data_IF_893131919470
#
_entry.id   IF_893131919470
#
_cell.length_a   1.000
_cell.length_b   1.000
_cell.length_c   1.000
_cell.angle_alpha   90.00
_cell.angle_beta   90.00
_cell.angle_gamma   90.00
#
_symmetry.space_group_name_H-M   'P 1'
#
loop_
_entity.id
_entity.type
_entity.pdbx_description
1 polymer ?
#
# COMPACT_ATOMS: atom_id res chain seq x y z
N UNK A 1 -3.54 -54.71 22.27
CA UNK A 1 -2.25 -55.19 21.63
C UNK A 1 -1.94 -53.81 20.61
N UNK A 2 -1.21 -53.40 20.78
CA UNK A 2 0.03 -53.56 19.55
C UNK A 2 -0.13 -52.91 18.53
N UNK A 3 1.06 -52.02 18.13
CA UNK A 3 2.39 -51.99 18.09
C UNK A 3 2.36 -50.56 17.05
N UNK A 4 3.12 -49.81 17.58
CA UNK A 4 4.67 -48.67 17.58
C UNK A 4 5.40 -49.28 16.37
N UNK A 5 5.45 -48.68 15.59
CA UNK A 5 6.70 -48.37 14.92
C UNK A 5 7.66 -47.05 14.66
N UNK A 6 8.40 -46.14 15.26
CA UNK A 6 8.65 -45.26 15.09
C UNK A 6 10.09 -45.02 13.79
N UNK A 7 11.02 -44.08 13.52
CA UNK A 7 12.30 -43.82 13.44
C UNK A 7 11.74 -43.16 11.24
N UNK A 8 12.48 -42.08 10.92
CA UNK A 8 13.90 -41.38 11.49
C UNK A 8 13.87 -40.04 10.87
N UNK A 9 14.60 -38.96 11.12
CA UNK A 9 15.18 -38.06 10.27
C UNK A 9 16.35 -38.00 9.69
N UNK A 10 16.92 -37.52 9.17
CA UNK A 10 17.82 -36.61 9.21
C UNK A 10 17.79 -35.40 8.84
N UNK A 11 18.70 -34.44 9.90
CA UNK A 11 20.00 -34.02 9.28
C UNK A 11 20.47 -32.73 8.64
N UNK A 12 19.56 -31.52 9.32
CA UNK A 12 20.00 -30.37 9.09
C UNK A 12 21.87 -29.89 8.60
N UNK A 13 22.63 -29.84 7.88
CA UNK A 13 23.96 -28.89 8.10
C UNK A 13 23.81 -27.67 7.72
N UNK A 14 24.25 -27.00 8.59
CA UNK A 14 24.92 -25.86 8.30
C UNK A 14 25.84 -25.42 8.18
N UNK A 15 26.51 -24.92 6.56
CA UNK A 15 27.80 -24.43 6.26
C UNK A 15 27.53 -22.70 5.91
N UNK A 16 28.32 -22.21 7.16
CA UNK A 16 28.60 -21.01 7.20
C UNK A 16 30.22 -20.91 6.75
N UNK A 17 30.19 -20.11 5.47
CA UNK A 17 31.54 -19.82 4.85
C UNK A 17 31.52 -18.05 5.17
N UNK A 18 32.59 -17.56 5.64
CA UNK A 18 33.16 -16.68 6.18
C UNK A 18 34.48 -16.20 5.44
N UNK A 19 34.00 -15.44 4.18
CA UNK A 19 35.07 -14.86 3.80
C UNK A 19 35.44 -13.73 3.81
N UNK A 20 36.43 -13.34 4.50
CA UNK A 20 37.28 -12.22 5.14
C UNK A 20 38.30 -11.65 3.49
N UNK A 21 38.47 -10.40 3.55
CA UNK A 21 39.64 -10.36 2.75
C UNK A 21 39.11 -8.96 1.63
N UNK A 22 40.39 -8.44 1.17
CA UNK A 22 40.76 -7.36 2.06
C UNK A 22 41.26 -5.95 1.36
N UNK A 23 41.35 -4.68 1.29
CA UNK A 23 42.38 -3.97 0.53
C UNK A 23 42.48 -3.52 -0.45
N UNK A 24 41.64 -2.29 -1.09
CA UNK A 24 42.27 -1.18 -1.22
C UNK A 24 42.91 -0.66 -2.78
N UNK A 25 42.95 0.69 -2.79
CA UNK A 25 42.44 1.49 -3.93
C UNK A 25 43.63 1.74 -5.39
N UNK A 26 42.95 2.23 -6.43
CA UNK A 26 43.88 2.78 -7.57
C UNK A 26 43.40 4.20 -8.34
N UNK A 27 44.17 4.73 -8.17
CA UNK A 27 44.18 6.28 -8.19
C UNK A 27 44.15 6.61 -10.05
N UNK A 28 43.90 7.84 -10.27
CA UNK A 28 44.28 8.66 -11.00
C UNK A 28 42.78 9.32 -12.03
N UNK A 29 42.48 10.43 -11.68
CA UNK A 29 43.32 11.66 -12.78
C UNK A 29 43.50 11.59 -13.52
N UNK A 30 42.41 12.83 -14.81
CA UNK A 30 43.17 13.99 -14.96
C UNK A 30 41.94 15.02 -15.37
N UNK A 31 42.68 16.30 -15.16
CA UNK A 31 41.72 17.46 -15.31
C UNK A 31 41.91 18.18 -17.09
N UNK A 32 41.13 18.73 -17.28
CA UNK A 32 41.16 19.84 -18.30
C UNK A 32 39.98 20.65 -18.25
N UNK A 33 40.04 21.71 -17.64
CA UNK A 33 40.41 23.56 -17.86
C UNK A 33 40.83 23.23 -18.99
N UNK A 34 40.46 24.62 -19.50
CA UNK A 34 40.02 25.75 -20.29
C UNK A 34 39.05 26.13 -20.91
N UNK A 35 38.32 26.76 -21.42
CA UNK A 35 39.20 28.87 -21.55
C UNK A 35 37.90 29.84 -21.30
N UNK A 36 37.49 30.44 -20.93
CA UNK A 36 37.06 31.95 -21.29
C UNK A 36 37.69 32.57 -22.35
N UNK A 37 36.45 33.27 -23.04
CA UNK A 37 37.62 34.75 -22.83
C UNK A 37 35.88 36.01 -22.58
N UNK A 38 36.34 36.76 -22.05
CA UNK A 38 35.16 38.21 -22.25
C UNK A 38 36.60 39.38 -22.40
N UNK A 39 36.17 40.60 -22.98
CA UNK A 39 34.89 40.77 -22.99
C UNK A 39 35.20 42.17 -24.60
N UNK A 40 34.38 42.64 -24.63
CA UNK A 40 34.15 44.19 -25.90
C UNK A 40 32.74 44.58 -25.55
N UNK A 41 32.44 46.05 -25.21
CA UNK A 41 30.91 46.58 -24.44
C UNK A 41 29.80 47.83 -25.37
N UNK A 42 29.30 47.40 -25.14
CA UNK A 42 28.10 48.81 -25.61
C UNK A 42 26.67 48.83 -25.47
N UNK A 43 26.62 49.79 -24.88
CA UNK A 43 25.13 50.42 -24.28
C UNK A 43 23.93 49.50 -23.76
N UNK A 44 23.91 50.87 -22.36
CA UNK A 44 23.57 50.81 -20.83
C UNK A 44 21.92 51.85 -21.63
N UNK A 45 20.97 51.33 -21.19
CA UNK A 45 19.08 51.74 -21.04
C UNK A 45 19.16 51.46 -20.01
N UNK A 46 18.34 52.41 -19.30
CA UNK A 46 17.84 52.35 -17.77
C UNK A 46 16.79 51.70 -17.28
N UNK A 47 17.26 51.12 -16.42
CA UNK A 47 16.21 50.69 -15.65
C UNK A 47 15.48 51.78 -15.00
N UNK A 48 13.76 51.64 -14.73
CA UNK A 48 12.76 51.23 -14.35
C UNK A 48 12.76 51.01 -13.02
N UNK A 49 13.06 51.24 -11.86
CA UNK A 49 12.80 50.28 -10.30
C UNK A 49 11.46 50.21 -10.01
N UNK A 50 11.46 48.97 -10.30
CA UNK A 50 10.02 48.69 -10.23
C UNK A 50 9.76 47.92 -8.40
N UNK A 51 10.03 48.68 -7.66
CA UNK A 51 10.13 49.28 -6.11
C UNK A 51 8.67 48.13 -6.10
N UNK A 52 7.45 47.87 -6.39
CA UNK A 52 6.09 47.62 -5.91
C UNK A 52 5.94 45.87 -6.04
N UNK A 53 7.03 44.92 -6.23
CA UNK A 53 6.82 43.69 -6.81
C UNK A 53 7.71 43.55 -5.22
N UNK A 54 8.88 43.75 -5.05
CA UNK A 54 9.66 42.98 -4.10
C UNK A 54 9.23 43.77 -2.57
N UNK A 55 8.63 44.54 -2.38
CA UNK A 55 7.67 45.00 -1.21
C UNK A 55 6.59 44.42 -1.49
N UNK A 56 5.79 43.94 -2.26
CA UNK A 56 5.11 42.89 -1.70
C UNK A 56 5.02 41.57 -1.53
N UNK A 57 6.37 41.02 -2.11
CA UNK A 57 6.98 39.79 -1.95
C UNK A 57 7.92 39.76 0.06
N UNK A 58 8.19 41.01 0.15
CA UNK A 58 8.52 41.16 1.62
C UNK A 58 7.65 41.23 2.71
N UNK A 59 6.81 42.21 2.29
CA UNK A 59 4.79 42.21 3.07
C UNK A 59 4.24 41.03 3.24
N UNK A 60 4.74 40.14 2.34
CA UNK A 60 4.26 38.66 2.55
C UNK A 60 4.80 37.44 2.63
N UNK A 61 6.67 37.98 2.86
CA UNK A 61 7.40 36.88 3.77
C UNK A 61 7.25 37.26 5.55
N UNK A 62 7.12 38.90 5.81
CA UNK A 62 6.81 39.21 6.79
C UNK A 62 5.53 38.98 7.41
N UNK A 63 4.74 38.86 6.92
CA UNK A 63 3.38 38.12 7.15
C UNK A 63 3.61 36.59 7.43
N UNK A 64 4.35 36.11 6.78
CA UNK A 64 4.35 34.05 6.84
C UNK A 64 5.15 34.16 8.00
N UNK A 65 6.45 34.97 8.72
CA UNK A 65 7.13 34.86 8.71
C UNK A 65 6.86 35.35 10.99
N UNK A 66 5.82 36.53 11.16
CA UNK A 66 4.47 37.10 11.61
C UNK A 66 3.87 35.52 12.49
N UNK A 67 3.62 34.82 11.09
CA UNK A 67 2.25 34.04 11.48
C UNK A 67 3.46 32.80 12.20
N UNK A 68 4.21 32.97 11.74
CA UNK A 68 5.77 31.59 12.19
C UNK A 68 5.89 31.63 13.45
N UNK A 69 6.41 32.92 13.83
CA UNK A 69 6.42 33.80 15.40
C UNK A 69 5.51 33.66 16.10
N UNK A 70 4.21 33.94 15.92
CA UNK A 70 2.95 33.57 16.64
C UNK A 70 3.05 32.25 16.74
N UNK A 71 2.92 31.51 16.20
CA UNK A 71 2.51 29.88 15.58
C UNK A 71 3.85 29.19 16.94
N UNK A 72 5.09 29.87 16.89
CA UNK A 72 5.87 29.08 18.02
C UNK A 72 5.87 30.04 19.31
N UNK A 73 5.64 31.24 19.85
CA UNK A 73 5.35 31.35 20.54
C UNK A 73 3.86 31.00 21.66
N UNK A 74 2.94 30.46 20.50
CA UNK A 74 1.96 29.92 21.08
C UNK A 74 2.01 28.04 21.62
N UNK A 75 3.44 27.75 20.83
CA UNK A 75 4.09 26.21 20.92
C UNK A 75 4.49 26.76 22.55
N UNK A 76 5.17 27.72 23.35
CA UNK A 76 5.65 27.50 24.34
C UNK A 76 4.43 28.28 25.49
N UNK A 77 3.15 27.82 25.10
CA UNK A 77 1.90 28.43 26.11
C UNK A 77 1.60 27.37 26.63
N UNK A 78 2.32 25.94 25.80
CA UNK A 78 1.78 24.41 26.65
C UNK A 78 2.93 23.62 27.82
N UNK A 79 2.23 24.03 29.06
CA UNK A 79 3.51 23.16 30.25
C UNK A 79 3.07 22.20 30.61
N UNK A 80 3.43 21.42 31.59
CA UNK A 80 2.93 19.63 31.90
C UNK A 80 1.89 19.96 33.33
N UNK A 81 1.64 18.95 33.04
CA UNK A 81 0.27 17.54 33.75
C UNK A 81 0.46 17.75 34.97
N UNK A 82 -1.07 18.06 35.77
CA UNK A 82 -1.47 17.66 37.15
C UNK A 82 -3.14 17.67 37.20
N UNK A 83 -3.65 16.28 36.89
CA UNK A 83 -4.84 16.37 36.71
C UNK A 83 -5.70 16.08 38.40
N UNK A 84 -4.72 16.82 39.64
CA UNK A 84 -6.00 16.13 40.97
C UNK A 84 -6.46 17.66 41.51
N UNK A 85 -5.96 18.85 41.04
CA UNK A 85 -6.40 20.00 40.91
C UNK A 85 -8.14 20.58 40.66
N UNK A 86 -8.38 19.29 39.43
CA UNK A 86 -9.71 20.03 38.77
C UNK A 86 -10.71 19.78 39.46
N UNK A 87 -11.10 18.96 40.59
CA UNK A 87 -12.26 19.01 41.20
C UNK A 87 -12.20 20.34 42.49
N UNK A 88 -11.01 20.44 42.40
CA UNK A 88 -10.94 21.96 43.71
C UNK A 88 -11.45 23.37 43.10
N UNK A 89 -10.80 22.99 41.58
CA UNK A 89 -11.01 24.28 40.80
C UNK A 89 -12.42 24.47 40.35
N UNK A 90 -13.27 23.39 39.90
CA UNK A 90 -14.69 23.37 39.66
C UNK A 90 -15.47 23.78 40.55
N UNK A 91 -14.91 23.44 41.90
CA UNK A 91 -15.98 23.91 43.35
C UNK A 91 -15.50 25.33 43.32
N UNK A 92 -14.32 26.33 42.76
CA UNK A 92 -14.08 27.26 43.07
C UNK A 92 -14.87 28.40 41.66
N UNK A 93 -14.93 27.61 40.82
CA UNK A 93 -15.91 28.51 39.65
C UNK A 93 -17.28 28.90 39.71
N UNK A 94 -17.49 28.04 40.77
CA UNK A 94 -18.96 28.04 41.40
C UNK A 94 -19.31 28.49 42.34
N UNK A 95 -18.22 28.75 42.77
CA UNK A 95 -18.35 30.25 43.64
C UNK A 95 -18.38 31.81 42.98
N UNK A 96 -17.54 31.77 41.67
CA UNK A 96 -16.98 33.08 41.25
C UNK A 96 -18.17 33.07 40.03
N UNK A 97 -18.76 32.32 39.72
CA UNK A 97 -20.26 32.26 38.83
C UNK A 97 -20.75 33.60 39.45
N UNK A 98 -21.10 33.74 40.11
CA UNK A 98 -21.80 35.26 40.46
C UNK A 98 -21.52 36.65 40.35
N UNK A 99 -20.17 36.82 39.73
CA UNK A 99 -19.48 38.09 39.13
C UNK A 99 -19.87 38.61 37.99
N UNK A 100 -20.51 37.67 36.89
CA UNK A 100 -21.13 38.02 35.74
C UNK A 100 -21.44 36.99 34.49
N UNK A 101 -23.28 37.43 35.10
CA UNK A 101 -24.01 36.66 34.01
C UNK A 101 -23.73 37.07 32.33
N UNK A 102 -22.90 37.87 31.94
CA UNK A 102 -22.69 37.82 30.62
C UNK A 102 -21.67 37.51 30.32
N UNK A 103 -20.59 36.50 30.83
CA UNK A 103 -19.41 36.09 30.84
C UNK A 103 -20.00 34.60 29.01
N UNK A 104 -19.13 35.53 27.78
CA UNK A 104 -19.70 33.95 26.94
C UNK A 104 -18.66 32.93 27.28
N UNK A 105 -17.29 33.18 27.58
CA UNK A 105 -16.71 32.32 27.73
C UNK A 105 -16.73 31.23 29.03
N UNK A 106 -17.35 31.72 29.74
CA UNK A 106 -17.62 30.67 30.90
C UNK A 106 -19.14 29.67 30.41
N UNK A 107 -19.76 30.85 30.17
CA UNK A 107 -21.55 30.88 30.11
C UNK A 107 -21.64 29.77 28.58
N UNK A 108 -21.02 29.70 27.64
CA UNK A 108 -21.14 29.49 26.04
C UNK A 108 -19.86 28.86 25.80
N UNK A 109 -18.89 29.07 25.80
CA UNK A 109 -17.20 28.37 25.59
C UNK A 109 -17.53 27.22 25.88
N UNK A 110 -17.26 27.12 27.10
CA UNK A 110 -17.13 26.12 28.20
C UNK A 110 -17.56 25.16 28.00
N UNK A 111 -18.80 25.44 28.36
CA UNK A 111 -20.37 24.26 28.18
C UNK A 111 -20.32 23.35 26.74
N UNK A 112 -19.85 24.29 25.40
CA UNK A 112 -20.04 23.99 24.94
C UNK A 112 -18.78 23.25 24.17
N UNK A 113 -17.91 23.18 24.81
CA UNK A 113 -16.59 22.52 24.30
C UNK A 113 -16.75 20.82 25.40
N UNK A 114 -17.62 20.87 26.59
CA UNK A 114 -17.99 20.09 26.82
C UNK A 114 -18.61 18.64 26.52
N UNK A 115 -19.80 19.64 25.87
CA UNK A 115 -20.74 19.04 24.97
C UNK A 115 -20.12 18.49 23.96
N UNK A 116 -19.42 19.51 22.83
CA UNK A 116 -18.78 18.71 21.94
C UNK A 116 -17.60 17.32 22.28
N UNK A 117 -17.02 17.84 23.16
CA UNK A 117 -16.29 16.20 23.72
C UNK A 117 -17.01 15.19 24.20
N UNK A 118 -18.36 15.26 25.04
CA UNK A 118 -18.77 14.12 25.13
C UNK A 118 -19.42 13.55 24.04
N UNK A 119 -19.79 14.19 22.81
CA UNK A 119 -20.03 13.43 21.79
C UNK A 119 -18.85 12.77 20.71
N UNK A 120 -17.85 13.59 20.41
CA UNK A 120 -16.75 13.40 19.79
C UNK A 120 -15.30 12.80 20.48
N UNK A 121 -15.69 13.22 21.47
CA UNK A 121 -14.06 12.57 22.52
C UNK A 121 -12.88 13.20 21.71
N UNK A 122 -13.15 14.39 21.59
CA UNK A 122 -11.88 15.38 21.50
C UNK A 122 -12.22 16.66 21.02
N UNK A 123 -11.70 17.31 21.29
CA UNK A 123 -11.70 18.98 21.27
C UNK A 123 -11.00 19.49 19.85
N UNK A 124 -10.85 18.35 18.74
CA UNK A 124 -10.45 19.60 17.65
C UNK A 124 -11.90 19.46 16.67
N UNK A 125 -12.29 20.84 16.84
CA UNK A 125 -13.72 21.79 16.55
C UNK A 125 -13.55 22.21 15.42
N UNK A 126 -14.26 22.14 14.15
CA UNK A 126 -14.27 22.80 12.45
C UNK A 126 -14.67 23.70 12.94
N UNK A 127 -14.18 25.10 11.96
CA UNK A 127 -14.73 26.39 11.95
C UNK A 127 -16.10 26.80 11.91
N UNK A 128 -16.66 25.46 11.04
CA UNK A 128 -18.11 25.70 10.69
C UNK A 128 -19.24 25.11 11.45
N UNK A 129 -18.50 24.44 12.28
CA UNK A 129 -19.42 23.38 13.69
C UNK A 129 -20.35 24.44 14.40
N UNK A 130 -21.76 24.49 14.44
CA UNK A 130 -22.68 24.58 15.04
C UNK A 130 -23.22 23.89 16.16
N UNK A 131 -23.83 24.06 17.46
CA UNK A 131 -23.91 23.43 18.57
C UNK A 131 -25.69 23.24 18.02
N UNK A 132 -26.23 21.97 17.72
CA UNK A 132 -27.60 21.44 17.61
C UNK A 132 -28.53 22.33 17.93
N UNK A 133 -29.47 23.03 17.10
CA UNK A 133 -30.94 23.19 17.90
C UNK A 133 -31.62 22.46 18.51
N UNK A 134 -31.47 21.45 19.28
CA UNK A 134 -31.97 20.66 19.82
C UNK A 134 -32.51 19.89 21.30
N UNK A 135 -33.87 19.69 21.79
CA UNK A 135 -34.03 19.83 22.97
C UNK A 135 -33.01 18.91 23.92
N UNK A 136 -32.10 17.92 23.49
CA UNK A 136 -31.17 17.30 24.13
C UNK A 136 -30.40 17.87 24.65
N UNK A 137 -29.80 19.29 23.73
CA UNK A 137 -28.41 20.25 24.02
C UNK A 137 -28.83 20.93 25.36
N UNK A 138 -27.98 21.81 25.94
CA UNK A 138 -28.29 22.75 27.27
C UNK A 138 -28.86 24.21 26.41
N UNK A 139 -29.94 24.74 27.06
CA UNK A 139 -30.91 26.17 26.06
C UNK A 139 -29.25 26.80 26.02
N UNK A 140 -28.29 27.16 27.25
CA UNK A 140 -27.54 27.88 27.06
C UNK A 140 -26.36 27.71 25.76
N UNK A 141 -26.26 26.88 25.05
CA UNK A 141 -25.42 27.06 24.01
C UNK A 141 -26.14 26.39 22.80
N UNK A 142 -27.44 26.42 22.65
CA UNK A 142 -28.20 26.20 21.46
C UNK A 142 -27.96 27.06 20.35
N UNK A 143 -27.68 26.21 19.46
CA UNK A 143 -27.45 26.89 17.85
C UNK A 143 -26.07 28.01 18.08
N UNK A 144 -25.25 27.89 19.12
CA UNK A 144 -24.08 28.26 19.55
C UNK A 144 -22.99 28.22 18.57
N UNK A 145 -22.76 29.47 17.45
CA UNK A 145 -21.24 28.81 16.88
C UNK A 145 -20.27 28.70 17.24
N UNK A 146 -19.84 27.63 17.93
CA UNK A 146 -18.83 26.86 18.84
C UNK A 146 -17.76 27.27 17.80
N UNK A 147 -17.61 26.26 16.85
CA UNK A 147 -16.60 26.44 15.60
C UNK A 147 -15.92 28.11 15.49
N UNK A 148 -16.89 28.45 15.10
CA UNK A 148 -15.89 30.21 15.04
C UNK A 148 -15.23 30.49 15.84
N UNK A 149 -15.80 30.58 17.37
CA UNK A 149 -15.54 30.97 18.61
C UNK A 149 -13.42 30.38 18.69
N UNK A 150 -13.87 28.87 18.61
CA UNK A 150 -12.72 27.86 18.78
C UNK A 150 -11.63 28.39 17.63
N UNK A 151 -12.26 28.61 16.53
CA UNK A 151 -11.71 29.51 15.63
C UNK A 151 -10.39 30.75 15.78
N UNK A 152 -11.12 31.80 16.06
CA UNK A 152 -10.60 32.60 17.21
C UNK A 152 -9.53 32.22 18.42
N UNK A 153 -9.89 31.85 18.90
CA UNK A 153 -9.26 31.37 20.05
C UNK A 153 -7.89 30.66 19.48
N UNK A 154 -7.86 29.86 18.67
CA UNK A 154 -6.53 29.24 18.19
C UNK A 154 -5.66 30.66 17.25
N UNK A 155 -6.54 31.60 16.63
CA UNK A 155 -6.03 32.53 15.63
C UNK A 155 -5.27 33.35 16.11
N UNK A 156 -6.09 34.05 17.47
CA UNK A 156 -5.51 35.05 17.68
C UNK A 156 -5.75 35.37 19.59
N UNK A 157 -6.04 34.24 20.14
CA UNK A 157 -6.15 33.90 21.32
C UNK A 157 -7.00 34.86 21.84
N UNK A 158 -8.31 35.00 21.17
CA UNK A 158 -9.33 35.49 22.37
C UNK A 158 -9.97 34.95 23.47
N UNK A 159 -10.19 35.63 24.40
CA UNK A 159 -10.16 35.49 25.89
C UNK A 159 -9.00 34.84 26.41
N UNK A 160 -8.04 34.31 25.90
CA UNK A 160 -7.16 33.38 26.45
C UNK A 160 -5.88 34.27 26.55
N UNK A 161 -5.57 34.99 25.91
CA UNK A 161 -4.27 35.51 25.69
C UNK A 161 -3.96 36.15 26.34
N UNK A 162 -4.35 37.06 27.47
CA UNK A 162 -4.42 37.76 28.44
C UNK A 162 -4.86 37.29 29.93
N UNK A 163 -5.58 36.16 29.77
CA UNK A 163 -5.99 35.62 31.06
C UNK A 163 -5.60 34.35 31.29
N UNK A 164 -4.73 34.08 32.04
CA UNK A 164 -4.19 32.95 32.58
C UNK A 164 -5.71 31.75 33.50
N UNK A 165 -6.17 32.74 33.95
CA UNK A 165 -7.27 31.79 34.57
C UNK A 165 -8.28 31.05 33.56
N UNK A 166 -8.69 31.61 32.25
CA UNK A 166 -9.68 31.16 31.16
C UNK A 166 -8.68 30.74 30.80
N UNK A 167 -7.07 30.10 30.09
CA UNK A 167 -6.38 29.60 29.89
C UNK A 167 -6.07 28.22 30.53
N UNK A 168 -6.17 27.89 31.98
CA UNK A 168 -6.24 27.41 32.87
C UNK A 168 -7.87 26.57 32.88
N UNK A 169 -8.57 26.96 32.38
CA UNK A 169 -10.29 26.23 32.43
C UNK A 169 -10.33 26.09 31.03
N UNK A 170 -9.69 26.60 29.76
CA UNK A 170 -9.60 25.65 28.87
C UNK A 170 -8.70 24.39 28.39
N UNK A 171 -8.14 25.11 29.09
CA UNK A 171 -6.87 23.51 29.04
C UNK A 171 -7.16 22.20 29.96
N UNK A 172 -8.19 22.76 30.89
CA UNK A 172 -8.85 21.46 31.82
C UNK A 172 -10.07 20.91 31.47
N UNK A 173 -10.28 21.59 30.26
CA UNK A 173 -11.52 20.54 29.05
C UNK A 173 -10.75 19.48 28.27
N UNK A 174 -11.29 18.43 28.14
CA UNK A 174 -11.05 16.99 27.36
C UNK A 174 -10.54 16.04 28.38
N UNK A 175 -9.94 15.06 27.60
CA UNK A 175 -9.64 13.84 27.84
C UNK A 175 -8.36 13.99 28.89
N UNK A 176 -7.67 12.75 29.23
CA UNK A 176 -6.40 12.78 30.03
C UNK A 176 -5.29 12.84 29.18
N UNK A 177 -5.74 12.36 27.84
CA UNK A 177 -4.61 12.20 26.78
C UNK A 177 -4.29 13.80 26.31
N UNK A 178 -3.39 13.89 25.17
CA UNK A 178 -2.89 15.09 24.55
C UNK A 178 -3.92 15.36 23.41
N UNK A 179 -4.26 14.33 23.08
CA UNK A 179 -5.54 13.85 21.66
C UNK A 179 -6.31 14.45 22.04
N UNK A 180 -7.27 14.27 23.20
CA UNK A 180 -8.62 15.05 23.68
C UNK A 180 -8.88 16.03 23.95
N UNK A 181 -7.30 17.03 24.56
CA UNK A 181 -7.43 18.24 25.16
C UNK A 181 -7.87 19.15 23.94
N UNK A 182 -7.92 20.23 24.08
CA UNK A 182 -8.07 21.68 23.68
C UNK A 182 -6.95 21.41 22.66
N UNK A 183 -7.23 21.48 20.86
CA UNK A 183 -6.50 21.85 20.38
C UNK A 183 -6.22 22.79 19.16
N UNK A 184 -4.74 23.19 19.57
CA UNK A 184 -4.31 24.81 19.13
C UNK A 184 -4.06 24.69 17.14
N UNK A 185 -3.60 23.28 16.41
CA UNK A 185 -3.09 23.42 15.60
C UNK A 185 -3.51 22.07 14.49
N UNK A 186 -5.05 22.33 14.29
CA UNK A 186 -6.33 21.58 13.87
C UNK A 186 -5.59 20.86 12.71
N UNK A 187 -4.62 21.08 11.80
CA UNK A 187 -3.99 20.22 10.99
C UNK A 187 -3.07 19.18 10.85
N UNK A 188 -2.12 19.51 12.24
CA UNK A 188 -1.58 18.91 12.97
C UNK A 188 -2.00 17.82 13.49
N UNK A 189 -3.04 17.62 14.27
CA UNK A 189 -3.70 17.07 14.99
C UNK A 189 -4.46 16.05 14.33
N UNK A 190 -5.15 16.58 13.81
CA UNK A 190 -5.62 15.55 11.90
C UNK A 190 -4.54 14.55 11.76
N UNK A 191 -3.69 15.13 11.39
CA UNK A 191 -2.66 14.51 10.50
C UNK A 191 -1.91 13.16 11.69
N UNK A 192 -1.29 13.18 12.85
CA UNK A 192 -0.80 12.68 13.83
C UNK A 192 -1.90 11.38 14.54
N UNK A 193 -3.33 11.93 15.02
CA UNK A 193 -4.35 11.08 15.87
C UNK A 193 -5.05 10.71 15.12
N UNK A 194 -5.41 11.07 14.02
CA UNK A 194 -6.22 10.08 12.78
C UNK A 194 -5.51 9.76 12.08
N UNK A 195 -5.00 10.28 10.97
CA UNK A 195 -4.09 9.95 9.50
C UNK A 195 -3.12 9.11 10.04
N UNK A 196 -2.23 9.53 10.77
CA UNK A 196 -0.53 8.45 11.14
C UNK A 196 -1.18 7.08 12.33
N UNK A 197 -2.33 7.20 12.62
CA UNK A 197 -3.14 6.11 13.97
C UNK A 197 -3.37 5.51 13.26
N UNK A 198 -4.37 6.00 12.45
CA UNK A 198 -5.40 4.87 11.44
C UNK A 198 -4.37 4.29 10.70
N UNK A 199 -3.17 5.11 9.77
CA UNK A 199 -2.35 4.51 8.94
C UNK A 199 -1.22 3.15 10.19
N UNK A 200 -0.80 3.60 10.71
CA UNK A 200 -0.15 2.32 12.11
C UNK A 200 -1.46 1.43 12.02
N UNK A 201 -2.34 1.54 12.33
CA UNK A 201 -3.53 0.32 12.62
C UNK A 201 -4.17 -0.44 11.24
N UNK A 202 -3.84 0.94 10.63
CA UNK A 202 -3.87 -0.38 9.02
C UNK A 202 -2.88 -1.50 8.50
N UNK A 203 -1.64 -0.94 8.48
CA UNK A 203 -0.25 -1.54 8.28
C UNK A 203 -0.26 -2.57 9.27
N UNK A 204 -0.45 -2.53 10.64
CA UNK A 204 -0.36 -3.53 11.83
C UNK A 204 -1.44 -4.61 10.84
N UNK A 205 -2.61 -4.39 10.78
CA UNK A 205 -4.40 -5.36 10.28
C UNK A 205 -3.67 -6.34 9.00
N UNK A 206 -3.17 -5.22 8.10
CA UNK A 206 -3.06 -5.91 7.08
C UNK A 206 -2.07 -5.92 6.19
N UNK A 207 -0.93 -5.86 6.78
CA UNK A 207 0.57 -5.92 6.13
C UNK A 207 1.15 -4.85 5.33
N UNK A 208 0.40 -3.97 5.13
CA UNK A 208 0.19 -3.15 3.50
C UNK A 208 -0.52 -1.92 4.03
N UNK A 209 0.08 -0.78 3.03
CA UNK A 209 -0.75 0.62 3.35
C UNK A 209 -1.26 1.08 1.86
N UNK A 210 -1.65 -0.20 1.02
CA UNK A 210 -2.49 0.15 0.19
C UNK A 210 -4.33 0.31 0.17
N UNK A 211 -4.40 1.39 0.75
CA UNK A 211 -5.87 1.78 1.89
C UNK A 211 -6.93 1.71 0.38
N UNK A 212 -7.74 0.93 0.34
CA UNK A 212 -9.12 1.23 -0.46
C UNK A 212 -9.25 2.92 -0.32
N UNK A 213 -10.49 3.06 -1.77
CA UNK A 213 -10.66 4.55 -1.29
C UNK A 213 -12.09 4.59 -0.69
N UNK A 214 -12.69 3.18 -0.30
CA UNK A 214 -13.95 3.42 0.69
C UNK A 214 -13.80 3.27 2.17
N UNK A 215 -12.30 2.81 2.51
CA UNK A 215 -12.00 2.19 3.55
C UNK A 215 -12.43 3.34 4.44
N UNK A 216 -13.45 2.29 5.60
CA UNK A 216 -13.77 3.35 7.20
C UNK A 216 -13.13 2.46 7.98
N UNK A 217 -12.20 3.31 9.17
CA UNK A 217 -11.67 2.51 9.83
C UNK A 217 -12.83 2.55 11.03
N UNK A 218 -12.91 0.81 11.25
CA UNK A 218 -14.08 -0.03 12.51
C UNK A 218 -13.45 0.60 13.64
N UNK A 219 -15.03 0.57 14.43
CA UNK A 219 -14.88 0.51 15.88
C UNK A 219 -13.47 -0.74 16.35
N UNK A 220 -12.86 -0.37 17.01
CA UNK A 220 -11.44 -1.10 17.31
C UNK A 220 -10.82 -0.37 18.98
N UNK A 221 -11.30 -1.60 20.02
CA UNK A 221 -10.27 -1.16 21.01
C UNK A 221 -8.18 -0.48 20.91
N UNK A 222 -8.01 -1.10 20.13
CA UNK A 222 -6.80 -0.20 19.27
C UNK A 222 -6.44 1.16 19.14
N UNK A 223 -8.01 1.88 18.47
CA UNK A 223 -7.69 3.06 17.97
C UNK A 223 -8.91 3.39 19.42
N UNK A 224 -8.10 4.98 19.25
CA UNK A 224 -9.43 5.87 19.81
C UNK A 224 -10.34 6.55 19.33
N UNK A 225 -11.54 6.45 20.12
CA UNK A 225 -13.11 6.62 19.96
C UNK A 225 -13.33 7.96 18.91
N UNK A 226 -12.56 8.73 18.85
CA UNK A 226 -12.46 9.11 17.80
C UNK A 226 -12.24 9.22 16.45
N UNK A 227 -11.46 7.80 15.92
CA UNK A 227 -11.02 7.34 14.82
C UNK A 227 -12.09 6.47 14.59
N UNK A 228 -12.93 5.88 14.89
CA UNK A 228 -14.20 5.21 14.81
C UNK A 228 -14.62 5.88 13.80
N UNK A 229 -15.06 5.42 12.61
CA UNK A 229 -15.57 5.81 11.56
C UNK A 229 -15.11 7.10 10.72
N UNK A 230 -13.65 6.79 10.52
CA UNK A 230 -12.81 8.28 10.31
C UNK A 230 -12.23 7.31 8.95
N UNK A 231 -12.80 8.12 7.90
CA UNK A 231 -12.85 7.50 6.24
C UNK A 231 -11.52 7.66 5.61
N UNK A 232 -10.66 7.17 6.17
CA UNK A 232 -9.45 6.90 6.02
C UNK A 232 -9.03 6.75 4.37
N UNK A 233 -9.90 6.08 3.99
CA UNK A 233 -9.43 5.88 2.20
C UNK A 233 -9.55 6.78 1.23
N UNK A 234 -10.63 7.59 1.84
CA UNK A 234 -10.78 9.08 0.94
C UNK A 234 -9.55 10.01 1.90
N UNK A 235 -9.08 9.74 2.40
CA UNK A 235 -8.26 11.02 2.75
C UNK A 235 -6.61 10.17 2.15
N UNK A 236 -6.13 9.12 2.53
CA UNK A 236 -5.14 8.55 1.22
C UNK A 236 -5.31 8.77 0.33
N UNK A 237 -6.86 8.42 -0.33
CA UNK A 237 -6.53 8.65 -2.07
C UNK A 237 -6.29 10.58 -2.64
N UNK A 238 -6.89 11.51 -1.56
CA UNK A 238 -6.51 12.90 -1.78
C UNK A 238 -5.08 12.74 -1.35
N UNK A 239 -4.91 12.44 -0.47
CA UNK A 239 -3.02 12.42 -0.24
C UNK A 239 -1.98 12.47 -1.29
N UNK A 240 -2.49 11.38 -2.07
CA UNK A 240 -1.68 10.87 -3.07
C UNK A 240 -1.82 11.87 -4.53
N UNK A 241 -3.30 12.75 -4.72
CA UNK A 241 -3.51 13.18 -5.68
C UNK A 241 -2.45 14.52 -5.68
N UNK A 242 -1.60 14.28 -6.44
CA UNK A 242 -0.47 15.76 -6.30
C UNK A 242 -1.48 17.31 -6.60
N UNK A 243 -2.59 17.38 -7.24
CA UNK A 243 -3.13 18.61 -7.61
C UNK A 243 -4.01 18.75 -6.27
N UNK A 244 -4.09 18.39 -5.19
CA UNK A 244 -4.49 18.56 -4.05
C UNK A 244 -3.43 19.07 -3.50
N UNK A 245 -2.17 19.26 -2.93
CA UNK A 245 -1.64 20.09 -2.44
C UNK A 245 -1.77 19.55 -0.89
N UNK A 246 -2.91 19.00 -0.20
CA UNK A 246 -3.28 19.25 1.52
C UNK A 246 -2.52 19.16 2.73
N UNK A 247 -1.34 18.04 2.17
CA UNK A 247 -0.76 17.50 3.35
C UNK A 247 0.33 17.76 3.78
N UNK A 248 1.56 17.71 2.73
CA UNK A 248 3.11 17.67 2.27
C UNK A 248 3.46 18.70 2.24
N UNK A 249 2.84 20.12 1.54
CA UNK A 249 3.42 21.40 1.16
C UNK A 249 3.71 21.99 2.57
N UNK A 250 4.87 22.53 2.65
CA UNK A 250 5.20 23.01 3.36
C UNK A 250 5.86 22.47 4.90
N UNK A 251 5.24 20.95 5.07
CA UNK A 251 6.23 20.33 6.55
C UNK A 251 7.06 19.11 6.28
N UNK A 252 8.16 19.22 6.64
CA UNK A 252 9.31 18.00 6.79
C UNK A 252 9.18 16.71 7.29
N UNK A 253 8.56 17.16 8.52
CA UNK A 253 8.36 16.38 9.44
C UNK A 253 7.15 15.24 9.19
N UNK A 254 6.49 15.86 8.42
CA UNK A 254 4.96 14.80 7.83
C UNK A 254 5.22 14.12 6.87
N UNK A 255 6.32 14.40 5.78
CA UNK A 255 6.92 13.42 5.57
C UNK A 255 7.60 12.75 5.78
N UNK A 256 8.73 13.00 6.61
CA UNK A 256 9.34 12.02 7.36
C UNK A 256 8.63 11.11 8.12
N UNK A 257 7.12 11.25 8.95
CA UNK A 257 6.50 10.54 9.43
C UNK A 257 5.73 9.26 8.39
N UNK A 258 6.17 9.64 7.10
CA UNK A 258 4.99 8.57 6.53
C UNK A 258 6.12 8.26 5.26
N UNK A 259 7.42 8.58 5.69
CA UNK A 259 8.21 7.51 4.98
C UNK A 259 9.22 6.57 5.94
N UNK A 260 8.56 7.24 7.16
CA UNK A 260 9.38 5.71 8.06
C UNK A 260 8.08 5.15 8.27
N UNK A 261 6.75 5.06 8.31
CA UNK A 261 5.95 3.71 7.72
C UNK A 261 6.11 3.64 6.11
N UNK A 262 6.96 3.60 5.58
CA UNK A 262 6.85 3.51 3.75
C UNK A 262 5.55 3.41 3.08
N UNK A 263 4.75 4.64 3.59
CA UNK A 263 3.60 4.96 2.51
C UNK A 263 3.75 5.09 1.04
N UNK A 264 3.28 3.94 0.63
CA UNK A 264 2.90 4.04 -0.93
C UNK A 264 2.36 5.36 -1.66
N UNK A 265 3.26 6.32 -2.05
CA UNK A 265 2.90 7.07 -2.83
C UNK A 265 2.00 7.04 -3.94
N UNK A 266 2.50 5.75 -4.94
CA UNK A 266 2.05 5.40 -6.24
C UNK A 266 1.04 4.17 -5.92
N UNK A 267 -0.15 4.52 -6.31
CA UNK A 267 -1.15 3.62 -6.03
C UNK A 267 -1.22 2.39 -7.21
N UNK A 268 -0.64 2.60 -8.46
CA UNK A 268 -1.09 1.60 -9.70
C UNK A 268 -0.19 0.53 -10.13
N UNK A 269 0.83 0.55 -9.75
CA UNK A 269 1.49 -0.49 -10.97
C UNK A 269 2.92 -1.31 -10.17
N UNK A 270 3.47 -0.45 -9.65
CA UNK A 270 4.55 -1.24 -9.00
C UNK A 270 5.19 -1.91 -7.63
N UNK A 271 4.63 -0.82 -6.45
CA UNK A 271 4.04 -1.37 -4.91
C UNK A 271 3.28 -2.70 -5.23
N UNK A 272 2.42 -2.45 -5.54
CA UNK A 272 0.94 -3.57 -5.80
C UNK A 272 1.44 -4.99 -6.48
N UNK A 273 2.64 -4.47 -7.58
CA UNK A 273 3.10 -5.32 -7.89
C UNK A 273 3.95 -6.54 -6.98
N UNK A 274 4.72 -5.80 -6.73
CA UNK A 274 5.80 -6.40 -5.76
C UNK A 274 5.25 -6.80 -4.50
N UNK A 275 4.36 -6.52 -3.79
CA UNK A 275 3.59 -6.70 -2.46
C UNK A 275 2.44 -7.97 -2.80
N UNK A 276 1.76 -7.90 -3.96
CA UNK A 276 0.84 -9.07 -4.54
C UNK A 276 0.82 -9.69 -5.47
N UNK A 277 1.04 -9.20 -6.58
CA UNK A 277 1.34 -9.86 -7.76
C UNK A 277 2.42 -11.07 -7.50
N UNK A 278 3.86 -10.80 -7.91
CA UNK A 278 4.52 -11.73 -7.71
C UNK A 278 4.55 -12.92 -6.87
N UNK A 279 4.39 -12.06 -5.26
CA UNK A 279 3.92 -13.28 -4.44
C UNK A 279 2.36 -14.61 -4.72
N UNK A 280 2.10 -14.21 -5.11
CA UNK A 280 1.13 -14.64 -5.73
C UNK A 280 1.06 -15.44 -6.76
N UNK A 281 1.80 -15.14 -7.73
CA UNK A 281 2.22 -15.96 -9.00
C UNK A 281 3.67 -16.91 -8.30
N UNK A 282 4.20 -16.64 -7.42
CA UNK A 282 4.83 -17.37 -6.90
C UNK A 282 4.70 -18.45 -5.93
N UNK A 283 3.62 -18.30 -5.50
CA UNK A 283 2.82 -18.99 -4.47
C UNK A 283 1.92 -20.16 -5.21
N UNK A 284 1.27 -19.29 -6.46
CA UNK A 284 0.48 -20.66 -7.34
C UNK A 284 1.86 -21.39 -8.16
N UNK A 285 2.51 -21.33 -8.45
CA UNK A 285 4.04 -21.98 -8.75
C UNK A 285 4.38 -23.09 -7.58
N UNK A 286 4.52 -22.80 -6.14
CA UNK A 286 5.10 -23.60 -5.55
C UNK A 286 4.02 -24.47 -5.16
N UNK A 287 2.73 -24.41 -5.27
CA UNK A 287 1.25 -25.13 -4.79
C UNK A 287 1.42 -25.89 -6.32
N UNK A 288 1.46 -25.69 -7.14
CA UNK A 288 0.74 -26.37 -8.59
C UNK A 288 2.04 -26.95 -9.64
N UNK A 289 3.29 -26.24 -9.12
CA UNK A 289 4.37 -26.43 -10.21
C UNK A 289 4.72 -25.95 -11.72
N UNK A 290 3.70 -25.30 -11.98
CA UNK A 290 3.54 -24.12 -13.43
C UNK A 290 3.29 -23.25 -13.10
N UNK A 291 2.54 -22.31 -14.15
CA UNK A 291 1.81 -20.58 -13.84
C UNK A 291 0.97 -20.99 -15.24
N UNK A 292 0.55 -21.72 -15.85
CA UNK A 292 -0.39 -22.24 -16.68
C UNK A 292 -2.05 -21.53 -15.47
N UNK A 293 -1.90 -20.70 -14.78
CA UNK A 293 -3.53 -20.55 -14.09
C UNK A 293 -4.46 -20.27 -15.13
N UNK A 294 -5.48 -21.34 -14.71
CA UNK A 294 -7.09 -20.96 -15.43
C UNK A 294 -7.40 -19.85 -14.79
N UNK A 295 -8.20 -19.34 -15.97
CA UNK A 295 -8.93 -18.34 -15.89
C UNK A 295 -9.68 -17.82 -15.01
N UNK A 296 -10.88 -18.78 -14.22
CA UNK A 296 -11.72 -19.02 -13.29
C UNK A 296 -10.66 -18.78 -11.59
N UNK A 297 -9.66 -19.26 -11.54
CA UNK A 297 -8.91 -19.40 -10.34
C UNK A 297 -9.08 -18.16 -9.87
N UNK A 298 -9.29 -18.64 -8.84
CA UNK A 298 -9.56 -17.55 -7.18
C UNK A 298 -8.29 -17.98 -5.95
N UNK A 299 -7.20 -17.14 -5.56
CA UNK A 299 -6.94 -17.59 -4.79
C UNK A 299 -7.52 -17.82 -3.55
N UNK A 300 -7.33 -18.77 -2.57
CA UNK A 300 -8.03 -19.66 -1.26
C UNK A 300 -7.90 -18.25 -0.85
N UNK A 301 -9.34 -17.97 0.39
CA UNK A 301 -9.64 -17.04 1.58
C UNK A 301 -9.40 -18.35 2.48
N UNK A 302 -9.20 -17.08 3.83
CA UNK A 302 -8.89 -18.03 5.60
C UNK A 302 -7.63 -18.33 5.93
N UNK A 303 -7.52 -18.68 7.23
CA UNK A 303 -6.26 -19.37 7.47
C UNK A 303 -5.31 -20.00 7.47
N UNK A 304 -5.96 -21.08 6.59
CA UNK A 304 -5.50 -22.18 5.47
C UNK A 304 -4.63 -21.21 4.83
N UNK A 305 -5.00 -20.39 3.95
CA UNK A 305 -4.71 -20.21 2.93
C UNK A 305 -3.11 -19.04 3.08
N UNK A 306 -3.66 -18.45 4.74
CA UNK A 306 -2.52 -17.89 5.26
C UNK A 306 -1.33 -18.43 5.49
N UNK A 307 -1.39 -19.95 6.09
CA UNK A 307 -0.32 -20.94 6.72
C UNK A 307 -0.07 -21.37 5.57
N UNK A 308 -0.22 -21.30 4.06
CA UNK A 308 0.25 -22.04 3.01
C UNK A 308 1.24 -21.03 2.37
N UNK A 309 1.41 -19.96 2.89
CA UNK A 309 2.27 -18.34 2.63
C UNK A 309 2.15 -17.49 1.95
N UNK A 310 0.43 -17.29 1.29
CA UNK A 310 -0.51 -17.01 0.30
C UNK A 310 -0.25 -15.29 1.27
N UNK A 311 0.24 -14.36 0.69
CA UNK A 311 -0.05 -12.85 1.04
C UNK A 311 -1.66 -12.67 1.44
N UNK A 312 -1.95 -12.17 2.20
CA UNK A 312 -3.13 -11.46 2.99
C UNK A 312 -3.76 -10.63 2.35
N UNK A 313 -2.80 -9.72 1.35
CA UNK A 313 -3.55 -9.00 0.25
C UNK A 313 -4.17 -9.53 -1.29
N UNK A 314 -3.67 -11.01 -1.54
CA UNK A 314 -3.60 -11.99 -2.46
C UNK A 314 -5.30 -13.00 -2.34
N UNK A 315 -5.69 -12.93 -0.71
CA UNK A 315 -6.97 -13.93 -0.58
C UNK A 315 -7.68 -13.29 -1.23
N UNK A 316 -8.62 -14.58 -1.71
CA UNK A 316 -10.02 -13.87 -2.58
C UNK A 316 -9.30 -13.81 -3.95
N UNK A 317 -8.18 -13.40 -4.46
CA UNK A 317 -7.59 -12.54 -5.70
C UNK A 317 -8.10 -13.78 -6.62
N UNK A 318 -8.90 -12.92 -8.25
CA UNK A 318 -9.17 -13.50 -9.16
C UNK A 318 -7.71 -13.94 -9.81
N UNK A 319 -6.67 -14.69 -9.40
CA UNK A 319 -5.47 -14.67 -10.06
C UNK A 319 -5.12 -14.91 -11.57
N UNK A 320 -6.35 -16.12 -11.83
CA UNK A 320 -6.88 -16.30 -13.01
C UNK A 320 -7.39 -14.83 -14.13
N UNK A 321 -7.95 -14.68 -13.88
CA UNK A 321 -8.26 -13.14 -14.71
C UNK A 321 -7.33 -12.19 -15.03
N UNK A 322 -6.80 -11.96 -13.51
CA UNK A 322 -5.18 -11.60 -13.73
C UNK A 322 -4.43 -12.01 -14.73
N UNK A 323 -4.20 -13.13 -14.41
CA UNK A 323 -2.90 -13.47 -15.81
C UNK A 323 -3.13 -13.77 -16.78
N UNK A 324 -4.88 -14.31 -17.38
CA UNK A 324 -5.16 -13.48 -18.76
C UNK A 324 -5.04 -12.21 -18.62
N UNK A 325 -5.35 -11.51 -18.32
CA UNK A 325 -4.70 -9.93 -18.35
C UNK A 325 -3.50 -9.78 -19.05
N UNK A 326 -2.67 -9.98 -18.29
CA UNK A 326 -0.94 -10.00 -18.14
C UNK A 326 -0.70 -10.74 -19.76
N UNK A 327 -1.13 -11.89 -20.02
CA UNK A 327 -0.92 -12.31 -21.20
C UNK A 327 -1.24 -11.54 -22.46
N UNK A 328 -2.49 -11.15 -22.39
CA UNK A 328 -3.60 -10.03 -23.09
C UNK A 328 -2.47 -8.63 -23.90
N UNK A 329 -2.28 -8.30 -22.70
CA UNK A 329 -1.27 -6.85 -22.68
C UNK A 329 0.17 -7.00 -22.86
N UNK A 330 0.86 -8.68 -22.56
CA UNK A 330 1.97 -8.83 -23.33
C UNK A 330 2.05 -8.86 -24.89
N UNK A 331 0.86 -9.44 -25.60
CA UNK A 331 0.88 -9.72 -26.92
C UNK A 331 0.30 -8.07 -27.39
N UNK A 332 -0.75 -7.45 -26.77
CA UNK A 332 -1.09 -6.11 -27.30
C UNK A 332 -0.58 -4.74 -26.87
N UNK A 333 -0.16 -4.42 -25.87
CA UNK A 333 0.76 -3.54 -25.50
C UNK A 333 1.94 -3.83 -24.58
N UNK A 334 3.08 -2.96 -24.27
CA UNK A 334 4.13 -3.15 -23.98
C UNK A 334 3.85 -2.96 -22.51
N UNK A 335 3.92 -3.90 -21.96
CA UNK A 335 4.03 -4.21 -20.28
C UNK A 335 5.67 -3.85 -20.05
N UNK A 336 6.18 -3.25 -18.83
CA UNK A 336 6.96 -2.72 -18.40
C UNK A 336 8.15 -4.09 -18.58
N UNK A 337 9.65 -3.50 -19.25
CA UNK A 337 10.17 -4.57 -19.33
C UNK A 337 10.82 -5.55 -18.02
N UNK A 338 10.87 -4.32 -16.99
CA UNK A 338 11.41 -5.22 -15.63
C UNK A 338 10.11 -6.08 -14.81
N UNK A 339 8.84 -5.97 -15.82
CA UNK A 339 8.15 -7.26 -15.24
C UNK A 339 7.64 -8.29 -16.20
N UNK A 340 8.08 -8.22 -17.08
CA UNK A 340 8.35 -9.12 -18.50
C UNK A 340 9.47 -10.12 -17.71
N UNK A 341 10.67 -9.50 -17.74
CA UNK A 341 11.56 -10.34 -16.68
C UNK A 341 11.30 -10.87 -15.74
N UNK A 342 10.98 -10.40 -14.80
CA UNK A 342 10.68 -10.60 -13.47
C UNK A 342 9.46 -12.51 -13.82
N UNK A 343 8.37 -12.04 -14.60
CA UNK A 343 8.00 -12.71 -15.48
C UNK A 343 8.03 -13.94 -15.51
N UNK A 344 9.27 -13.90 -16.71
CA UNK A 344 10.10 -14.64 -17.42
C UNK A 344 10.93 -15.72 -16.44
N UNK A 345 11.43 -14.75 -15.61
CA UNK A 345 12.27 -15.48 -14.48
C UNK A 345 11.20 -16.40 -13.34
N UNK A 346 10.12 -15.85 -13.09
CA UNK A 346 8.95 -16.36 -12.86
C UNK A 346 9.02 -17.91 -13.64
N UNK A 347 9.14 -18.36 -14.79
CA UNK A 347 8.54 -18.83 -15.43
C UNK A 347 7.17 -18.98 -16.22
N UNK A 348 6.48 -17.87 -16.49
CA UNK A 348 5.10 -17.40 -16.40
C UNK A 348 5.04 -17.98 -18.15
N UNK A 349 3.77 -18.80 -17.74
CA UNK A 349 3.07 -19.27 -19.63
C UNK A 349 2.36 -18.09 -20.25
N UNK A 350 3.18 -17.58 -20.86
CA UNK A 350 2.81 -16.20 -22.27
C UNK A 350 1.49 -17.17 -23.11
N UNK A 351 1.68 -18.17 -23.44
CA UNK A 351 1.34 -18.79 -24.40
C UNK A 351 0.95 -19.98 -23.62
N UNK A 352 -0.30 -20.44 -23.65
CA UNK A 352 -1.03 -21.46 -22.48
C UNK A 352 -0.69 -22.49 -23.36
N UNK A 353 -1.49 -22.35 -25.17
CA UNK A 353 -1.13 -23.79 -25.62
C UNK A 353 0.69 -24.51 -26.09
N UNK A 354 0.98 -23.28 -26.14
CA UNK A 354 2.69 -23.91 -26.03
C UNK A 354 3.14 -23.94 -24.80
N UNK A 355 2.88 -23.39 -23.76
CA UNK A 355 3.47 -24.04 -22.31
C UNK A 355 2.47 -25.56 -22.17
N UNK A 356 1.56 -25.88 -22.45
CA UNK A 356 1.01 -27.48 -22.43
C UNK A 356 2.00 -28.41 -23.92
N UNK A 357 1.85 -28.26 -24.83
CA UNK A 357 3.22 -28.45 -25.06
C UNK A 357 4.79 -29.15 -25.53
N UNK A 358 5.22 -27.89 -24.29
CA UNK A 358 6.55 -27.80 -23.57
C UNK A 358 6.80 -29.11 -22.87
N UNK A 359 5.65 -28.35 -21.69
CA UNK A 359 5.86 -28.34 -20.76
C UNK A 359 5.28 -29.86 -20.00
N UNK A 360 4.18 -30.29 -20.86
CA UNK A 360 3.45 -31.28 -20.20
C UNK A 360 3.46 -32.32 -21.47
N UNK A 361 2.76 -31.97 -22.78
CA UNK A 361 2.76 -32.65 -23.88
C UNK A 361 4.22 -33.36 -24.09
N UNK A 362 5.62 -33.02 -24.38
CA UNK A 362 6.08 -33.76 -24.87
C UNK A 362 7.24 -34.66 -23.85
N UNK A 363 7.23 -34.18 -22.52
CA UNK A 363 7.53 -35.20 -21.74
C UNK A 363 6.95 -36.35 -21.84
N UNK A 364 5.90 -36.18 -22.13
CA UNK A 364 5.06 -37.84 -22.04
C UNK A 364 4.72 -38.54 -23.03
N UNK A 365 5.21 -37.44 -24.16
CA UNK A 365 5.42 -38.23 -25.48
C UNK A 365 6.58 -38.50 -25.70
N UNK A 366 7.68 -38.25 -25.20
CA UNK A 366 9.15 -38.61 -24.63
C UNK A 366 9.05 -40.43 -23.92
N UNK A 367 8.30 -39.89 -22.83
CA UNK A 367 8.21 -41.38 -22.17
C UNK A 367 7.57 -42.39 -22.78
N UNK A 368 6.53 -42.22 -23.66
CA UNK A 368 5.52 -43.03 -24.90
C UNK A 368 6.51 -43.32 -25.88
N UNK A 369 7.06 -42.75 -26.29
CA UNK A 369 8.18 -43.56 -27.40
C UNK A 369 9.41 -44.04 -27.34
N UNK A 370 9.67 -43.37 -25.87
CA UNK A 370 10.69 -44.02 -25.54
C UNK A 370 10.19 -45.84 -24.79
N UNK A 371 9.16 -45.93 -24.45
CA UNK A 371 8.54 -47.03 -23.98
C UNK A 371 7.89 -48.35 -24.95
N UNK A 372 7.41 -47.66 -26.15
CA UNK A 372 6.61 -48.30 -27.06
C UNK A 372 7.22 -48.06 -28.67
N UNK A 373 8.22 -47.58 -28.81
CA UNK A 373 9.09 -46.89 -29.59
C UNK A 373 8.12 -46.66 -30.84
N UNK A 374 6.52 -46.39 -30.43
CA UNK A 374 5.93 -45.43 -31.45
C UNK A 374 4.90 -43.99 -30.87
N UNK A 375 4.09 -43.46 -31.96
CA UNK A 375 3.54 -42.45 -31.42
C UNK A 375 2.32 -42.60 -31.91
N UNK A 376 1.53 -43.60 -30.99
CA UNK A 376 0.27 -44.14 -31.79
C UNK A 376 -0.34 -44.98 -30.42
N UNK A 377 -1.01 -43.73 -29.52
CA UNK A 377 -1.27 -44.11 -27.95
C UNK A 377 -2.89 -45.04 -28.60
N UNK A 378 -2.93 -45.82 -27.66
CA UNK A 378 -4.23 -46.36 -27.33
C UNK A 378 -5.75 -44.96 -27.38
N UNK A 379 -6.62 -45.24 -27.23
CA UNK A 379 -7.41 -44.48 -26.81
C UNK A 379 -7.49 -44.09 -25.40
N UNK A 380 -7.29 -45.77 -24.73
CA UNK A 380 -7.30 -45.48 -23.25
C UNK A 380 -6.12 -45.35 -22.40
N UNK A 381 -5.30 -45.21 -23.29
CA UNK A 381 -3.94 -45.04 -22.74
C UNK A 381 -3.54 -43.72 -21.91
N UNK A 382 -4.00 -44.05 -20.27
CA UNK A 382 -3.50 -43.43 -18.85
C UNK A 382 -2.22 -43.05 -18.64
N UNK A 383 -1.42 -42.07 -18.78
CA UNK A 383 0.30 -41.93 -18.24
C UNK A 383 0.44 -42.48 -16.69
N UNK A 384 1.19 -43.21 -17.09
CA UNK A 384 1.04 -43.84 -15.08
C UNK A 384 1.44 -43.02 -14.64
N UNK A 385 0.98 -43.09 -13.00
CA UNK A 385 1.42 -42.36 -11.59
C UNK A 385 2.68 -42.48 -11.41
N UNK A 386 3.52 -41.79 -10.80
CA UNK A 386 5.19 -41.36 -10.09
C UNK A 386 6.17 -41.66 -11.30
N UNK A 387 6.15 -41.39 -12.66
CA UNK A 387 7.07 -41.22 -13.41
C UNK A 387 8.42 -40.22 -13.64
N UNK A 388 9.42 -40.57 -13.13
CA UNK A 388 10.58 -39.46 -12.69
C UNK A 388 10.64 -37.92 -13.45
N UNK A 389 10.84 -38.52 -15.30
CA UNK A 389 10.83 -37.61 -16.04
C UNK A 389 9.56 -37.08 -16.81
N UNK A 390 8.37 -37.60 -16.66
CA UNK A 390 7.07 -37.03 -16.67
C UNK A 390 6.14 -35.87 -15.58
N UNK A 391 6.06 -34.80 -15.70
CA UNK A 391 5.90 -33.80 -14.29
C UNK A 391 4.93 -34.50 -13.72
N UNK A 392 4.52 -34.22 -12.67
CA UNK A 392 3.27 -34.83 -12.12
C UNK A 392 1.90 -34.23 -12.09
N UNK A 393 1.91 -33.68 -12.96
CA UNK A 393 0.49 -33.06 -12.97
C UNK A 393 0.15 -33.46 -14.43
N UNK A 394 0.81 -34.29 -15.26
CA UNK A 394 0.63 -34.71 -16.17
C UNK A 394 0.39 -36.80 -15.93
N UNK A 395 0.51 -36.93 -14.85
CA UNK A 395 -0.32 -37.98 -14.42
C UNK A 395 -1.58 -38.49 -14.59
N UNK A 396 -1.87 -39.41 -15.05
CA UNK A 396 -3.13 -39.61 -15.05
C UNK A 396 -3.95 -39.28 -16.45
N UNK A 397 -2.99 -38.66 -17.16
CA UNK A 397 -3.40 -37.73 -18.56
C UNK A 397 -4.00 -38.58 -19.55
N UNK A 398 -5.16 -38.61 -20.32
CA UNK A 398 -5.02 -39.57 -21.54
C UNK A 398 -4.60 -39.09 -22.64
N UNK A 399 -3.43 -39.53 -23.34
CA UNK A 399 -2.48 -39.45 -24.21
C UNK A 399 -3.18 -39.15 -25.45
N UNK A 400 -3.99 -40.38 -25.92
CA UNK A 400 -4.90 -40.36 -27.48
C UNK A 400 -5.38 -38.94 -27.70
N UNK A 401 -6.46 -38.32 -26.50
CA UNK A 401 -7.46 -37.74 -26.30
C UNK A 401 -6.76 -36.25 -26.62
N UNK A 402 -4.76 -35.89 -25.88
CA UNK A 402 -4.63 -35.22 -25.79
C UNK A 402 -3.43 -34.38 -27.12
N UNK A 403 -3.36 -35.86 -27.91
CA UNK A 403 -2.74 -35.70 -29.36
C UNK A 403 -3.89 -35.32 -30.06
N UNK A 404 -4.65 -36.22 -30.47
CA UNK A 404 -6.05 -36.70 -30.97
C UNK A 404 -7.76 -35.95 -30.79
N UNK A 405 -7.79 -35.18 -29.99
CA UNK A 405 -8.69 -34.59 -29.86
C UNK A 405 -8.47 -33.13 -30.03
N UNK A 406 -7.11 -32.57 -30.60
CA UNK A 406 -6.75 -31.09 -31.17
C UNK A 406 -7.36 -31.16 -32.49
N UNK A 407 -8.15 -32.67 -32.93
CA UNK A 407 -8.48 -32.80 -34.88
C UNK A 407 -9.41 -33.30 -34.73
N UNK A 408 -10.72 -33.25 -33.47
CA UNK A 408 -12.27 -33.46 -33.37
C UNK A 408 -12.95 -32.47 -33.03
N UNK A 409 -13.83 -31.54 -33.99
CA UNK A 409 -14.44 -30.75 -34.10
C UNK A 409 -15.28 -30.58 -32.88
N UNK A 410 -14.41 -29.46 -31.80
CA UNK A 410 -14.87 -28.51 -31.11
C UNK A 410 -14.46 -27.31 -31.82
N UNK A 411 -15.55 -26.28 -32.73
CA UNK A 411 -14.61 -24.96 -33.23
C UNK A 411 -13.62 -24.45 -32.74
N UNK A 412 -13.25 -24.70 -33.97
CA UNK A 412 -11.37 -24.64 -34.26
C UNK A 412 -10.62 -23.85 -32.97
N UNK A 413 -9.65 -24.49 -32.04
CA UNK A 413 -9.14 -24.50 -31.09
C UNK A 413 -7.73 -23.86 -31.47
N UNK A 414 -7.29 -24.11 -32.71
CA UNK A 414 -6.45 -23.37 -33.60
C UNK A 414 -6.63 -22.24 -34.88
N UNK A 415 -7.96 -21.80 -34.75
CA UNK A 415 -8.68 -20.32 -34.84
C UNK A 415 -8.76 -19.55 -33.53
N UNK A 416 -7.72 -19.91 -32.42
CA UNK A 416 -7.83 -18.08 -31.84
C UNK A 416 -6.64 -17.55 -32.48
N UNK A 417 -7.51 -16.43 -32.86
CA UNK A 417 -6.73 -14.98 -33.86
C UNK A 417 -5.46 -14.73 -33.56
N UNK A 418 -4.34 -15.61 -32.53
CA UNK A 418 -3.34 -14.76 -32.17
C UNK A 418 -1.81 -15.93 -32.74
N UNK A 419 -2.06 -16.76 -33.72
CA UNK A 419 -0.59 -17.45 -33.54
C UNK A 419 -0.34 -17.28 -35.01
N UNK A 420 0.77 -17.05 -36.00
CA UNK A 420 0.77 -17.20 -37.51
C UNK A 420 0.94 -18.68 -38.10
N UNK A 421 0.85 -18.44 -39.01
CA UNK A 421 0.78 -20.50 -39.42
C UNK A 421 2.09 -20.65 -39.40
N UNK A 422 3.11 -20.05 -39.42
CA UNK A 422 4.74 -19.99 -38.97
C UNK A 422 5.12 -20.99 -37.93
N UNK A 423 3.73 -20.05 -36.64
CA UNK A 423 4.16 -20.58 -35.53
C UNK A 423 3.59 -22.17 -34.70
N UNK A 424 2.92 -22.13 -35.80
CA UNK A 424 1.66 -23.67 -36.20
C UNK A 424 2.69 -24.29 -36.39
N UNK A 425 3.22 -24.23 -37.43
CA UNK A 425 4.21 -25.09 -37.92
C UNK A 425 5.41 -25.71 -36.95
N UNK A 426 5.89 -24.44 -36.84
CA UNK A 426 7.14 -24.70 -35.45
C UNK A 426 7.01 -25.36 -33.81
N UNK A 427 5.31 -25.48 -33.64
CA UNK A 427 4.70 -26.60 -32.72
C UNK A 427 5.11 -27.86 -33.51
N UNK A 428 4.63 -28.20 -34.41
CA UNK A 428 4.77 -29.68 -34.98
C UNK A 428 5.85 -30.08 -35.21
N UNK A 429 6.16 -28.94 -35.85
CA UNK A 429 8.17 -29.48 -36.07
C UNK A 429 8.72 -29.77 -34.61
N UNK A 430 8.58 -29.07 -33.56
CA UNK A 430 9.02 -29.31 -32.38
C UNK A 430 8.48 -30.68 -31.05
N UNK A 431 7.56 -31.08 -31.86
CA UNK A 431 6.79 -32.26 -31.40
C UNK A 431 7.12 -33.62 -32.30
N UNK A 432 7.58 -33.57 -33.95
CA UNK A 432 8.43 -34.30 -34.46
C UNK A 432 9.97 -34.39 -34.01
N UNK A 433 10.30 -32.99 -33.74
CA UNK A 433 12.08 -33.38 -33.85
C UNK A 433 11.93 -34.12 -31.87
N UNK A 434 11.14 -33.91 -31.44
CA UNK A 434 11.19 -33.90 -30.03
C UNK A 434 10.75 -35.55 -30.13
N UNK A 435 10.49 -36.34 -31.09
CA UNK A 435 9.84 -37.37 -31.19
C UNK A 435 11.10 -37.84 -31.78
N UNK A 436 11.59 -37.43 -32.62
CA UNK A 436 12.80 -38.07 -33.82
C UNK A 436 14.35 -38.33 -32.44
N UNK A 437 13.91 -36.90 -31.59
CA UNK A 437 15.27 -37.00 -30.55
C UNK A 437 15.33 -37.65 -29.47
N UNK A 438 13.94 -38.17 -29.00
CA UNK A 438 13.77 -39.67 -28.17
C UNK A 438 14.04 -40.66 -28.67
N UNK A 439 13.46 -41.36 -30.49
CA UNK A 439 14.00 -42.12 -30.33
C UNK A 439 15.49 -42.29 -30.95
N UNK A 440 16.36 -41.34 -31.12
CA UNK A 440 17.88 -41.35 -31.52
C UNK A 440 18.76 -41.79 -30.02
N UNK A 441 17.87 -40.91 -28.79
CA UNK A 441 18.58 -41.12 -27.50
C UNK A 441 18.47 -42.54 -27.10
N UNK A 442 17.36 -43.79 -27.36
CA UNK A 442 17.42 -45.12 -26.83
C UNK A 442 17.73 -45.58 -28.31
N UNK A 443 17.88 -45.26 -29.14
CA UNK A 443 18.57 -46.06 -30.24
C UNK A 443 20.09 -46.35 -29.70
N UNK A 444 20.92 -45.16 -28.85
CA UNK A 444 22.22 -45.61 -28.71
C UNK A 444 22.36 -46.15 -27.26
N UNK A 445 21.37 -46.67 -26.31
CA UNK A 445 20.98 -47.40 -25.27
C UNK A 445 20.40 -48.88 -25.65
N UNK A 446 20.28 -49.15 -26.94
CA UNK A 446 20.36 -50.58 -27.48
C UNK A 446 21.23 -51.71 -26.57
N UNK A 447 20.66 -52.61 -25.90
CA UNK A 447 20.79 -54.02 -25.61
C UNK A 447 22.14 -54.71 -25.92
#
# INVERSE_FOLDING_TARGET
>A
MKSAREFCSPQTERDVVQVRGDLGPTVGGSTHVAASPSPVPSRTAPRRMDGSSERAAELSAGKDEEARLRALRMRSLAPKTSGRDYAQHLRQIGREEATSKNDVFVHKILPGLRYFFQKHHHLNISKTYVIPDDPGVPEAIRGFNLGKRVDNIRTRGDFVRHNAEYLEMLQSVGGETEAERFVWRSKDWIFYHQIMATLRFFKRRHGHLLVPRHYVCPPDPELARFNWGFTLGSVVHDMRDKNKGFYLDQEPERAKALADIDFPWELKSAHTWQIRDVPALAWFRRQHGHLAVPTDYVCPTGRGALASGLPKIALGMHLGRYAARLRQRGTTSPLDELKVKQLNELGFAWSLPDHFVRRTLAPVVTFYVAKYGHLSPPLTYTVPWGIKDVPRWAWGMNLHDRIYSLNRRSGNRWAGENGSREERQARVALIESTVRLARDKHSDEGF
#
